data_IF_932704130275
#
_entry.id   IF_932704130275
#
_cell.length_a   1.000
_cell.length_b   1.000
_cell.length_c   1.000
_cell.angle_alpha   90.00
_cell.angle_beta   90.00
_cell.angle_gamma   90.00
#
_symmetry.space_group_name_H-M   'P 1'
#
loop_
_entity.id
_entity.type
_entity.pdbx_description
1 polymer ?
#
# COMPACT_ATOMS: atom_id res chain seq x y z
N UNK A 1 -5.50 5.19 21.89
CA UNK A 1 -4.21 4.33 21.03
C UNK A 1 -2.95 3.47 22.25
N UNK A 2 -2.47 2.47 21.65
CA UNK A 2 -1.43 2.05 22.48
C UNK A 2 -0.37 1.60 21.84
N UNK A 3 1.44 1.31 22.33
CA UNK A 3 2.04 0.98 20.98
C UNK A 3 2.61 -0.45 21.74
N UNK A 4 2.87 -1.16 20.62
CA UNK A 4 3.51 -2.43 21.04
C UNK A 4 4.70 -3.24 20.13
N UNK A 5 5.43 -3.60 20.47
CA UNK A 5 6.14 -4.36 19.41
C UNK A 5 6.06 -5.76 19.26
N UNK A 6 5.13 -5.82 18.23
CA UNK A 6 4.54 -7.25 17.59
C UNK A 6 5.31 -8.87 17.94
N UNK A 7 6.96 -8.51 17.32
CA UNK A 7 8.14 -9.46 17.73
C UNK A 7 8.39 -9.82 18.90
N UNK A 8 8.48 -8.91 19.82
CA UNK A 8 8.31 -9.12 21.19
C UNK A 8 6.94 -9.57 22.04
N UNK A 9 5.79 -9.33 21.51
CA UNK A 9 4.72 -8.79 22.29
C UNK A 9 4.87 -7.83 23.59
N UNK A 10 5.41 -7.02 23.49
CA UNK A 10 5.79 -6.38 24.85
C UNK A 10 4.61 -4.62 24.01
N UNK A 11 4.03 -4.58 25.10
CA UNK A 11 3.14 -3.53 25.08
C UNK A 11 3.73 -2.06 26.20
N UNK A 12 3.97 -0.66 25.35
CA UNK A 12 4.58 0.41 25.64
C UNK A 12 3.57 1.50 26.31
N UNK A 13 2.81 1.66 27.09
CA UNK A 13 1.86 1.48 27.73
C UNK A 13 2.01 3.53 27.78
N UNK A 14 3.36 3.48 27.87
CA UNK A 14 3.73 5.09 28.74
C UNK A 14 4.41 5.60 26.98
N UNK A 15 4.83 4.67 25.93
CA UNK A 15 5.49 5.33 25.02
C UNK A 15 4.44 5.97 24.13
N UNK A 16 5.11 7.42 23.76
CA UNK A 16 4.23 8.43 22.46
C UNK A 16 5.46 8.64 21.98
N UNK A 17 4.75 9.59 20.68
CA UNK A 17 5.56 9.78 19.48
C UNK A 17 5.80 11.32 19.57
N UNK A 18 6.73 11.99 19.28
CA UNK A 18 6.69 13.24 18.80
C UNK A 18 5.61 13.85 17.95
N UNK A 19 5.09 14.81 18.82
CA UNK A 19 3.92 15.56 18.19
C UNK A 19 4.72 16.27 16.65
N UNK A 20 3.98 15.37 15.53
CA UNK A 20 4.38 15.50 14.09
C UNK A 20 4.06 17.34 13.42
N UNK A 21 4.87 18.10 13.41
CA UNK A 21 4.82 19.12 12.62
C UNK A 21 4.83 19.29 11.20
N UNK A 22 3.89 18.94 10.83
CA UNK A 22 4.01 18.98 9.14
C UNK A 22 4.30 19.63 8.47
N UNK A 23 4.95 21.12 8.96
CA UNK A 23 5.50 22.51 8.01
C UNK A 23 6.44 22.28 7.48
N UNK A 24 7.56 21.29 8.12
CA UNK A 24 8.81 21.25 7.42
C UNK A 24 8.48 20.18 5.96
N UNK A 25 7.57 19.11 6.59
CA UNK A 25 7.63 18.23 5.42
C UNK A 25 6.80 18.44 4.02
N UNK A 26 5.77 19.84 4.48
CA UNK A 26 5.09 20.99 3.47
C UNK A 26 5.55 21.32 3.05
N UNK A 27 6.58 21.73 3.74
CA UNK A 27 7.55 22.72 2.96
C UNK A 27 8.35 22.53 1.78
N UNK A 28 8.37 21.24 2.17
CA UNK A 28 9.38 19.93 0.80
C UNK A 28 8.16 19.91 -0.44
N UNK A 29 7.05 19.51 0.27
CA UNK A 29 6.30 19.23 -0.81
C UNK A 29 6.02 20.67 -1.96
N UNK A 30 5.90 21.26 -1.14
CA UNK A 30 5.55 23.01 -2.03
C UNK A 30 7.26 23.20 -2.95
N UNK A 31 8.01 22.48 -2.75
CA UNK A 31 9.40 22.46 -3.94
C UNK A 31 8.87 21.67 -5.05
N UNK A 32 7.97 20.61 -5.22
CA UNK A 32 7.49 19.93 -6.15
C UNK A 32 5.84 19.61 -6.45
N UNK A 33 5.57 21.26 -6.51
CA UNK A 33 3.82 21.47 -6.78
C UNK A 33 3.13 20.27 -7.91
N UNK A 34 4.64 19.59 -9.01
CA UNK A 34 3.85 19.25 -9.83
C UNK A 34 3.54 17.65 -9.69
N UNK A 35 4.54 17.43 -8.28
CA UNK A 35 4.23 15.82 -8.12
C UNK A 35 2.55 15.37 -7.70
N UNK A 36 1.85 16.08 -7.38
CA UNK A 36 0.33 15.71 -7.13
C UNK A 36 -0.19 15.61 -8.35
N UNK A 37 0.34 15.69 -9.30
CA UNK A 37 -0.73 15.71 -10.74
C UNK A 37 0.07 14.82 -11.92
N UNK A 38 1.32 14.87 -11.93
CA UNK A 38 2.41 14.32 -13.13
C UNK A 38 3.54 13.56 -12.84
N UNK A 39 3.88 12.76 -13.41
CA UNK A 39 5.21 11.64 -13.23
C UNK A 39 6.33 12.66 -14.35
N UNK A 40 5.38 13.72 -14.89
CA UNK A 40 6.59 14.92 -15.53
C UNK A 40 7.47 15.50 -15.00
N UNK A 41 9.43 14.69 -14.63
CA UNK A 41 9.50 15.40 -14.00
C UNK A 41 10.63 16.59 -14.94
N UNK A 42 11.01 17.25 -13.92
CA UNK A 42 12.49 17.89 -14.84
C UNK A 42 13.67 17.01 -15.45
N UNK A 43 14.13 17.47 -16.09
CA UNK A 43 15.67 16.73 -16.68
C UNK A 43 16.89 17.75 -16.54
N UNK A 44 17.74 16.98 -15.86
CA UNK A 44 17.83 15.81 -15.09
C UNK A 44 16.79 16.00 -14.15
N UNK A 45 16.30 14.84 -13.65
CA UNK A 45 15.47 14.61 -11.77
C UNK A 45 16.62 15.79 -11.36
N UNK A 46 15.61 16.18 -9.94
CA UNK A 46 16.84 16.63 -8.85
C UNK A 46 17.28 15.74 -8.03
N UNK A 47 18.36 15.80 -7.64
CA UNK A 47 18.59 14.74 -6.60
C UNK A 47 18.29 14.51 -5.22
N UNK A 48 17.48 15.63 -5.20
CA UNK A 48 16.69 15.18 -3.77
C UNK A 48 15.34 14.50 -3.80
N UNK A 49 14.91 14.05 -5.01
CA UNK A 49 13.95 12.91 -5.20
C UNK A 49 14.01 11.68 -5.42
N UNK A 50 16.15 12.14 -5.56
CA UNK A 50 16.74 10.35 -6.13
C UNK A 50 17.14 9.54 -4.52
N UNK A 51 17.12 10.83 -3.59
CA UNK A 51 17.48 9.75 -2.43
C UNK A 51 16.33 8.86 -1.69
N UNK A 52 17.12 8.00 -1.20
CA UNK A 52 16.41 7.19 0.14
C UNK A 52 15.83 7.55 0.64
N UNK A 53 14.47 7.46 1.15
CA UNK A 53 13.56 8.22 1.97
C UNK A 53 14.36 8.78 3.46
N UNK A 54 14.64 7.75 3.79
CA UNK A 54 15.53 7.92 4.89
C UNK A 54 17.06 9.15 5.24
N UNK A 55 17.41 8.88 4.22
CA UNK A 55 18.27 10.25 3.78
C UNK A 55 17.88 11.84 3.81
N UNK A 56 16.88 11.66 2.97
CA UNK A 56 15.74 12.97 3.27
C UNK A 56 15.21 13.50 4.26
N UNK A 57 14.48 12.31 5.07
CA UNK A 57 14.48 12.70 6.47
C UNK A 57 15.43 13.40 7.70
N UNK A 58 17.01 12.22 7.41
CA UNK A 58 17.73 12.93 7.61
C UNK A 58 18.53 14.67 7.55
N UNK A 59 18.48 14.80 6.19
CA UNK A 59 18.57 15.73 5.25
C UNK A 59 18.00 17.00 6.12
N UNK A 60 16.40 16.63 6.04
CA UNK A 60 15.49 17.77 6.53
C UNK A 60 14.65 17.57 8.19
N UNK A 61 15.86 17.43 8.46
CA UNK A 61 15.24 16.95 10.12
C UNK A 61 13.80 16.01 10.23
N UNK A 62 13.35 15.68 9.50
CA UNK A 62 11.91 15.21 9.19
C UNK A 62 11.84 13.89 10.27
N UNK A 63 12.27 13.88 11.58
CA UNK A 63 12.24 12.57 12.45
C UNK A 63 11.31 12.22 12.79
N UNK A 64 10.33 13.37 13.52
CA UNK A 64 9.17 13.16 13.91
C UNK A 64 7.84 12.77 13.42
N UNK A 65 8.09 12.84 11.81
CA UNK A 65 7.01 12.78 11.08
C UNK A 65 7.14 11.43 10.26
N UNK A 66 8.41 10.93 10.37
CA UNK A 66 8.97 9.63 9.46
C UNK A 66 8.49 7.84 10.58
N UNK A 67 7.87 8.29 11.55
CA UNK A 67 7.09 7.23 12.15
C UNK A 67 5.55 7.33 11.44
N UNK A 68 5.03 7.96 11.14
CA UNK A 68 4.03 8.39 10.06
C UNK A 68 3.75 8.28 9.09
N UNK A 69 4.81 8.17 8.60
CA UNK A 69 4.79 8.44 7.12
C UNK A 69 5.19 7.32 6.67
N UNK A 70 5.65 6.35 7.45
CA UNK A 70 6.16 4.95 7.31
C UNK A 70 4.78 3.92 8.08
N UNK A 71 4.15 4.26 8.92
CA UNK A 71 2.89 3.64 9.12
C UNK A 71 1.28 4.04 8.87
N UNK A 72 0.93 5.29 8.31
CA UNK A 72 0.03 5.56 7.61
C UNK A 72 0.22 5.76 6.33
N UNK A 73 0.97 6.12 5.71
CA UNK A 73 1.37 5.94 4.22
C UNK A 73 1.46 4.71 3.73
N UNK A 74 0.21 4.49 3.08
CA UNK A 74 -0.24 3.06 2.52
C UNK A 74 0.34 2.59 1.32
N UNK A 75 0.88 1.23 1.89
CA UNK A 75 1.90 0.36 1.12
C UNK A 75 3.30 0.94 0.98
N UNK A 76 3.62 1.97 1.88
CA UNK A 76 4.82 2.99 1.75
C UNK A 76 6.01 1.29 2.25
N UNK A 77 5.67 0.26 2.57
CA UNK A 77 6.71 -0.60 3.11
C UNK A 77 7.93 -0.60 3.84
N UNK A 78 9.07 -0.78 3.11
CA UNK A 78 9.87 -0.17 3.78
C UNK A 78 10.60 1.35 3.67
N UNK A 79 9.77 2.11 4.07
CA UNK A 79 9.82 3.33 3.80
C UNK A 79 10.57 3.87 3.82
N UNK A 80 11.85 4.14 4.54
CA UNK A 80 13.22 4.59 4.52
C UNK A 80 14.03 4.02 3.56
N UNK A 81 13.98 3.23 2.38
CA UNK A 81 14.84 2.63 1.79
C UNK A 81 13.92 2.85 0.54
N UNK A 82 12.82 3.86 0.20
CA UNK A 82 12.17 4.03 -0.78
C UNK A 82 12.86 5.21 -1.48
N UNK A 83 12.93 5.56 -3.09
CA UNK A 83 12.67 6.72 -3.47
C UNK A 83 11.97 7.81 -3.13
N UNK A 84 12.49 9.03 -2.85
CA UNK A 84 11.76 10.25 -2.40
C UNK A 84 10.84 10.37 -2.71
N UNK A 85 10.68 10.26 -4.54
CA UNK A 85 9.74 10.83 -5.04
C UNK A 85 8.63 10.03 -5.10
N UNK A 86 8.45 8.67 -4.94
CA UNK A 86 7.44 7.85 -4.41
C UNK A 86 6.96 8.38 -3.12
N UNK A 87 7.54 8.46 -2.43
CA UNK A 87 6.68 8.62 -0.79
C UNK A 87 6.40 9.80 -1.03
N UNK A 88 6.90 11.34 -1.25
CA UNK A 88 6.43 12.36 -1.48
C UNK A 88 4.81 12.72 -2.40
N UNK A 89 4.48 11.60 -3.41
CA UNK A 89 3.61 11.78 -4.06
C UNK A 89 2.79 10.85 -3.56
N UNK A 90 3.11 9.54 -2.90
CA UNK A 90 2.22 8.90 -2.13
C UNK A 90 1.40 9.79 -0.43
N UNK A 91 2.37 10.63 -0.10
CA UNK A 91 2.11 11.29 1.10
C UNK A 91 1.82 13.05 0.59
N UNK A 92 0.91 13.77 0.40
CA UNK A 92 0.78 14.62 -0.43
C UNK A 92 -0.01 15.49 0.89
N UNK A 93 0.11 16.73 0.32
CA UNK A 93 -0.55 17.75 0.97
C UNK A 93 -2.21 17.49 1.19
N UNK A 94 -2.94 17.04 0.38
CA UNK A 94 -3.73 16.03 0.51
C UNK A 94 -4.10 14.68 1.50
N UNK A 95 -3.31 13.75 1.38
CA UNK A 95 -3.29 13.04 2.54
C UNK A 95 -2.82 13.60 4.01
N UNK A 96 -2.07 14.94 3.56
CA UNK A 96 -1.86 15.14 5.47
C UNK A 96 -3.36 15.70 5.85
N UNK A 97 -4.07 16.48 4.53
CA UNK A 97 -5.07 17.15 5.34
C UNK A 97 -6.10 15.99 5.24
N UNK A 98 -6.21 14.76 5.27
CA UNK A 98 -7.14 13.75 5.25
C UNK A 98 -6.64 13.04 6.66
N UNK A 99 -5.08 13.19 7.32
CA UNK A 99 -5.09 12.73 8.37
C UNK A 99 -5.56 13.51 9.65
N UNK A 100 -5.61 14.78 8.85
CA UNK A 100 -6.23 16.02 10.03
C UNK A 100 -7.92 16.11 10.16
N UNK A 101 -8.41 15.11 10.00
CA UNK A 101 -10.00 14.96 9.85
C UNK A 101 -10.49 15.49 8.68
N UNK A 102 -9.92 16.12 7.29
CA UNK A 102 -10.45 16.39 6.08
C UNK A 102 -10.08 15.88 4.86
N UNK A 103 -10.54 14.45 5.48
CA UNK A 103 -11.12 13.17 4.38
C UNK A 103 -12.79 13.37 3.91
N UNK A 104 -12.92 13.41 2.96
CA UNK A 104 -14.57 13.20 2.25
C UNK A 104 -14.48 11.46 2.36
N UNK A 105 -15.63 11.08 3.65
CA UNK A 105 -15.90 9.78 3.57
C UNK A 105 -17.35 9.14 2.77
N UNK A 106 -17.24 8.27 2.38
CA UNK A 106 -18.34 7.56 2.05
C UNK A 106 -18.83 6.93 2.77
N UNK A 107 -20.71 6.81 2.97
CA UNK A 107 -21.24 5.99 4.22
C UNK A 107 -21.02 4.83 4.23
N UNK A 108 -19.91 4.50 4.26
CA UNK A 108 -18.95 3.11 4.87
C UNK A 108 -18.73 1.84 3.79
N UNK A 109 -18.77 2.52 2.59
CA UNK A 109 -18.47 1.67 1.39
C UNK A 109 -17.40 2.95 0.65
N UNK A 110 -16.36 2.74 0.37
CA UNK A 110 -15.61 3.26 -0.56
C UNK A 110 -15.24 1.87 -2.24
N UNK A 111 -16.19 0.97 -1.92
CA UNK A 111 -16.34 0.20 -3.20
C UNK A 111 -18.08 1.14 -4.32
N UNK A 112 -18.71 1.48 -3.19
CA UNK A 112 -19.86 1.72 -3.53
C UNK A 112 -19.30 3.00 -5.26
N UNK A 113 -19.01 3.74 -5.03
CA UNK A 113 -18.63 4.34 -6.82
C UNK A 113 -17.49 3.34 -7.53
N UNK A 114 -17.41 2.38 -7.23
CA UNK A 114 -16.62 1.52 -8.65
C UNK A 114 -17.73 0.40 -9.19
N UNK A 115 -19.10 0.03 -8.33
CA UNK A 115 -19.89 -0.42 -8.16
C UNK A 115 -21.14 0.34 -9.22
N UNK A 116 -21.18 1.81 -9.35
CA UNK A 116 -21.62 2.47 -10.04
C UNK A 116 -21.29 2.55 -11.43
N UNK A 117 -19.63 2.96 -11.34
CA UNK A 117 -19.08 2.62 -12.34
C UNK A 117 -19.24 1.44 -13.52
N UNK A 118 -19.55 0.41 -13.28
CA UNK A 118 -19.40 -1.22 -13.55
C UNK A 118 -20.93 -1.34 -13.76
N UNK A 119 -21.93 -0.41 -12.75
CA UNK A 119 -23.40 -0.70 -14.07
C UNK A 119 -23.31 0.69 -14.80
N UNK A 120 -22.69 1.73 -14.86
CA UNK A 120 -22.55 2.89 -16.33
C UNK A 120 -21.92 2.18 -17.33
N UNK A 121 -21.11 1.56 -17.41
CA UNK A 121 -20.52 0.47 -18.08
C UNK A 121 -20.77 -0.81 -18.75
N UNK A 122 -22.05 -0.71 -17.82
CA UNK A 122 -22.72 -2.23 -18.40
C UNK A 122 -22.11 -3.19 -18.79
N UNK A 123 -22.34 -3.72 -20.34
CA UNK A 123 -21.57 -4.72 -21.05
C UNK A 123 -20.12 -4.10 -21.77
N UNK A 124 -19.72 -3.16 -21.57
CA UNK A 124 -18.84 -2.75 -21.72
C UNK A 124 -17.66 -3.36 -20.63
N UNK A 125 -17.64 -3.22 -19.46
CA UNK A 125 -16.90 -4.11 -18.38
C UNK A 125 -17.27 -5.54 -18.66
N UNK A 126 -16.09 -6.37 -18.77
CA UNK A 126 -15.77 -7.68 -18.86
C UNK A 126 -15.10 -8.05 -17.63
N UNK A 127 -15.81 -8.24 -16.41
CA UNK A 127 -15.68 -9.06 -14.76
C UNK A 127 -15.47 -10.29 -15.15
N UNK A 128 -14.63 -10.85 -14.00
CA UNK A 128 -14.04 -12.05 -13.96
C UNK A 128 -13.35 -12.88 -15.25
N UNK A 129 -12.81 -11.57 -16.07
CA UNK A 129 -12.50 -11.84 -17.46
C UNK A 129 -10.75 -11.43 -16.96
N UNK A 130 -9.48 -11.83 -18.13
CA UNK A 130 -8.46 -12.13 -17.52
C UNK A 130 -7.78 -11.95 -18.93
N UNK A 131 -7.12 -10.91 -19.56
CA UNK A 131 -6.51 -11.06 -21.07
C UNK A 131 -5.35 -11.95 -21.02
N UNK A 132 -5.32 -13.26 -21.77
CA UNK A 132 -4.31 -14.12 -21.50
C UNK A 132 -3.81 -14.37 -23.14
N UNK A 133 -3.67 -13.38 -24.10
CA UNK A 133 -3.22 -13.29 -25.27
C UNK A 133 -3.35 -11.58 -25.80
N UNK A 134 -1.98 -11.46 -26.47
CA UNK A 134 -2.52 -10.00 -27.87
C UNK A 134 -1.72 -9.93 -28.79
N UNK A 135 -2.38 -9.39 -29.77
CA UNK A 135 -1.04 -8.99 -30.72
C UNK A 135 -1.43 -7.12 -31.13
N UNK A 136 -0.43 -6.55 -31.22
CA UNK A 136 0.04 -5.38 -31.30
C UNK A 136 1.04 -5.11 -32.69
N UNK A 137 0.55 -4.03 -33.22
CA UNK A 137 0.71 -3.72 -34.20
C UNK A 137 0.69 -2.25 -34.90
N UNK A 138 1.47 -1.54 -35.61
CA UNK A 138 1.16 -0.17 -35.88
C UNK A 138 -0.50 0.19 -36.40
N UNK A 139 -0.83 -1.05 -37.11
CA UNK A 139 -2.83 -0.69 -37.54
C UNK A 139 -3.61 -1.11 -35.90
N UNK A 140 -3.11 -1.38 -35.16
CA UNK A 140 -3.77 -1.62 -33.88
C UNK A 140 -3.78 -2.96 -32.92
N UNK A 141 -4.56 -3.07 -32.11
CA UNK A 141 -4.45 -4.35 -30.89
C UNK A 141 -5.64 -5.57 -30.99
N UNK A 142 -5.04 -6.35 -30.69
CA UNK A 142 -6.47 -7.18 -30.82
C UNK A 142 -5.66 -8.29 -29.17
N UNK A 143 -6.74 -8.62 -28.58
CA UNK A 143 -6.68 -9.05 -27.52
C UNK A 143 -7.45 -10.26 -26.89
N UNK A 144 -7.09 -11.33 -26.41
CA UNK A 144 -7.93 -12.36 -26.52
C UNK A 144 -7.63 -12.39 -24.70
N UNK A 145 -9.19 -12.29 -24.56
CA UNK A 145 -10.42 -12.42 -23.20
C UNK A 145 -10.78 -13.48 -22.51
N UNK A 146 -10.18 -14.06 -21.97
CA UNK A 146 -10.59 -15.56 -21.02
C UNK A 146 -11.81 -15.28 -20.04
N UNK A 147 -13.08 -15.78 -19.97
CA UNK A 147 -13.92 -15.34 -18.62
C UNK A 147 -13.25 -16.41 -17.82
N UNK A 148 -13.75 -16.51 -16.85
CA UNK A 148 -14.04 -17.31 -15.54
C UNK A 148 -14.71 -18.55 -15.61
N UNK A 149 -15.50 -18.76 -17.16
CA UNK A 149 -16.02 -20.12 -17.38
C UNK A 149 -15.02 -20.79 -18.30
N UNK A 150 -13.99 -19.96 -19.11
CA UNK A 150 -12.71 -20.31 -19.41
C UNK A 150 -13.29 -19.99 -21.17
N UNK A 151 -14.60 -19.19 -21.43
CA UNK A 151 -14.85 -18.74 -22.83
C UNK A 151 -13.96 -17.53 -22.82
N UNK A 152 -13.36 -17.94 -24.72
CA UNK A 152 -12.90 -16.92 -25.34
C UNK A 152 -13.57 -15.78 -25.71
N UNK A 153 -13.00 -14.52 -25.96
CA UNK A 153 -13.29 -12.97 -26.62
C UNK A 153 -12.35 -12.83 -27.10
N UNK A 154 -12.24 -12.29 -28.66
CA UNK A 154 -11.14 -11.74 -29.36
C UNK A 154 -12.10 -10.37 -29.11
N UNK A 155 -11.30 -9.09 -28.35
CA UNK A 155 -11.38 -7.69 -29.02
C UNK A 155 -10.57 -7.29 -29.49
N UNK A 156 -10.88 -5.79 -30.55
CA UNK A 156 -10.11 -5.49 -31.66
C UNK A 156 -10.32 -4.27 -31.22
N UNK A 157 -9.29 -3.11 -31.12
CA UNK A 157 -9.17 -1.86 -30.82
C UNK A 157 -7.77 -1.24 -31.33
N UNK A 158 -7.83 0.16 -31.45
CA UNK A 158 -6.72 1.04 -32.07
C UNK A 158 -5.86 1.54 -30.97
N UNK A 159 -6.30 1.02 -29.91
CA UNK A 159 -5.37 1.70 -28.61
C UNK A 159 -5.89 0.75 -27.23
N UNK A 160 -4.65 0.88 -26.72
CA UNK A 160 -4.71 -0.24 -25.55
C UNK A 160 -4.03 1.01 -24.14
N UNK A 161 -5.07 1.25 -23.21
CA UNK A 161 -4.45 2.09 -22.27
C UNK A 161 -4.55 0.39 -21.10
N UNK A 162 -3.32 0.38 -20.37
CA UNK A 162 -3.08 -0.55 -19.26
C UNK A 162 -3.04 0.14 -17.51
N UNK A 163 -4.16 -0.32 -17.53
CA UNK A 163 -4.46 0.84 -15.73
C UNK A 163 -3.97 -0.32 -14.64
N UNK A 164 -3.75 -1.75 -14.86
CA UNK A 164 -3.15 -2.88 -13.78
C UNK A 164 -1.79 -2.62 -13.43
N UNK A 165 -1.04 -2.51 -12.40
CA UNK A 165 0.21 -3.23 -12.11
C UNK A 165 1.66 -3.53 -13.25
N UNK A 166 2.10 -2.58 -13.75
CA UNK A 166 2.66 -3.07 -14.62
C UNK A 166 3.86 -3.69 -14.47
N UNK A 167 4.30 -4.91 -13.98
CA UNK A 167 4.97 -6.24 -13.58
C UNK A 167 5.17 -6.91 -14.54
N UNK A 168 6.18 -7.53 -14.37
CA UNK A 168 6.21 -8.19 -16.10
C UNK A 168 5.65 -9.57 -15.89
N UNK A 169 5.21 -9.67 -15.27
CA UNK A 169 4.15 -11.19 -14.94
C UNK A 169 2.66 -10.65 -15.34
N UNK A 170 2.17 -9.26 -15.31
CA UNK A 170 0.92 -9.15 -15.76
C UNK A 170 1.17 -8.46 -16.88
N UNK A 171 2.89 -7.99 -17.55
CA UNK A 171 2.17 -7.47 -18.75
C UNK A 171 2.70 -8.72 -20.09
N UNK A 172 3.33 -9.78 -19.13
CA UNK A 172 3.23 -10.91 -20.34
C UNK A 172 2.63 -11.46 -21.21
N UNK A 173 1.57 -11.15 -21.26
CA UNK A 173 0.41 -11.46 -22.11
C UNK A 173 -0.04 -10.33 -23.43
N UNK A 174 0.72 -9.38 -22.61
CA UNK A 174 0.53 -8.48 -23.98
C UNK A 174 1.89 -8.54 -24.83
N UNK A 175 2.79 -9.48 -24.70
CA UNK A 175 3.45 -9.67 -26.16
C UNK A 175 4.96 -8.63 -26.02
N UNK A 176 5.47 -8.53 -24.70
CA UNK A 176 6.18 -7.13 -24.46
C UNK A 176 7.37 -7.02 -25.78
N UNK A 177 8.14 -6.11 -26.11
CA UNK A 177 9.43 -6.11 -26.86
C UNK A 177 10.54 -6.10 -25.91
N UNK A 178 11.82 -6.17 -26.52
CA UNK A 178 12.43 -5.95 -25.74
C UNK A 178 12.92 -4.72 -24.69
N UNK A 179 12.66 -3.65 -25.79
CA UNK A 179 12.57 -2.21 -24.44
C UNK A 179 11.75 -2.13 -23.67
N UNK A 180 10.47 -3.03 -23.69
CA UNK A 180 9.16 -2.50 -22.47
C UNK A 180 9.81 -3.43 -21.71
N UNK A 181 10.06 -4.93 -22.00
CA UNK A 181 10.78 -6.22 -20.81
C UNK A 181 11.84 -5.12 -20.39
N UNK A 182 12.97 -4.57 -21.10
CA UNK A 182 13.69 -4.04 -20.20
C UNK A 182 13.52 -3.06 -18.99
N UNK A 183 12.22 -2.16 -19.46
CA UNK A 183 11.56 -0.63 -18.65
C UNK A 183 10.45 -1.71 -17.42
N UNK A 184 9.89 -2.65 -17.79
CA UNK A 184 8.86 -3.27 -16.62
C UNK A 184 9.57 -4.10 -15.92
N UNK A 185 10.76 -4.42 -16.24
CA UNK A 185 11.62 -5.30 -15.97
C UNK A 185 12.59 -5.08 -14.18
N UNK A 186 12.53 -3.32 -14.54
CA UNK A 186 12.78 -2.52 -13.01
C UNK A 186 12.31 -2.50 -12.07
N UNK A 187 10.70 -2.54 -12.30
CA UNK A 187 9.88 -2.53 -11.19
C UNK A 187 9.89 -3.50 -10.30
N UNK A 188 9.79 -2.82 -8.83
CA UNK A 188 9.87 -3.43 -7.63
C UNK A 188 8.32 -3.28 -7.17
N UNK A 189 7.76 -3.82 -5.91
CA UNK A 189 6.74 -3.43 -5.41
C UNK A 189 6.78 -4.13 -3.82
N UNK A 190 6.14 -2.72 -2.97
CA UNK A 190 6.33 -4.19 -1.47
C UNK A 190 4.29 -5.05 -1.39
N UNK A 191 4.72 -5.87 -0.30
CA UNK A 191 3.58 -6.46 -0.14
C UNK A 191 2.70 -5.86 0.76
N UNK A 192 1.20 -5.96 0.87
CA UNK A 192 0.34 -5.75 1.81
C UNK A 192 -0.58 -5.94 1.70
N UNK A 193 -0.99 -7.04 3.31
CA UNK A 193 -1.90 -7.38 3.37
C UNK A 193 -2.89 -7.04 4.59
N UNK A 194 -4.24 -7.40 4.13
CA UNK A 194 -5.46 -6.69 5.61
C UNK A 194 -6.07 -8.06 5.42
N UNK A 195 -6.96 -7.72 6.68
CA UNK A 195 -8.03 -8.57 7.01
C UNK A 195 -8.30 -8.04 8.09
N UNK A 196 -9.58 -9.06 8.59
CA UNK A 196 -9.94 -8.38 9.66
C UNK A 196 -9.84 -9.97 11.08
N UNK A 197 -9.27 -9.55 12.41
CA UNK A 197 -9.56 -10.70 13.05
C UNK A 197 -10.24 -10.53 14.27
N UNK A 198 -10.71 -11.73 15.53
CA UNK A 198 -11.02 -12.21 15.99
C UNK A 198 -10.51 -12.41 17.65
N UNK A 199 -11.41 -12.24 18.74
CA UNK A 199 -10.83 -13.32 19.75
C UNK A 199 -9.32 -12.52 19.96
N UNK A 200 -8.99 -11.57 19.65
CA UNK A 200 -7.26 -10.96 20.04
C UNK A 200 -6.97 -10.70 21.13
N UNK A 201 -7.96 -10.62 22.87
CA UNK A 201 -7.60 -10.13 23.60
C UNK A 201 -7.16 -8.66 24.08
N UNK A 202 -7.53 -7.94 22.94
CA UNK A 202 -6.88 -6.25 22.65
C UNK A 202 -8.39 -5.82 23.27
N UNK A 203 -8.34 -4.82 23.80
CA UNK A 203 -9.41 -3.97 24.01
C UNK A 203 -9.84 -3.30 23.55
N UNK A 204 -11.35 -3.55 23.28
CA UNK A 204 -12.24 -2.97 22.21
C UNK A 204 -12.09 -1.05 21.74
N UNK A 205 -12.15 -0.94 20.95
CA UNK A 205 -11.65 0.61 20.67
C UNK A 205 -10.55 1.41 20.67
N UNK A 206 -9.25 0.25 21.25
CA UNK A 206 -8.16 0.62 21.35
C UNK A 206 -7.62 0.54 19.98
N UNK A 207 -6.73 1.48 19.22
CA UNK A 207 -5.84 1.12 18.21
C UNK A 207 -4.42 0.62 18.92
N UNK A 208 -4.00 -0.42 18.80
CA UNK A 208 -2.47 -0.91 18.57
C UNK A 208 -1.78 -0.78 17.36
N UNK A 209 -0.72 0.39 17.58
CA UNK A 209 0.53 0.57 16.60
C UNK A 209 1.58 -0.33 16.81
N UNK A 210 2.11 -0.54 15.94
CA UNK A 210 3.84 -1.42 15.74
C UNK A 210 4.58 -0.61 16.39
N UNK A 211 5.94 -0.94 16.85
CA UNK A 211 6.85 -0.40 17.08
C UNK A 211 7.95 -0.91 17.29
N UNK A 212 9.48 -0.68 16.82
CA UNK A 212 10.64 -1.60 17.63
C UNK A 212 11.54 0.04 18.35
N UNK A 213 11.86 -0.76 19.56
CA UNK A 213 12.83 1.06 19.95
C UNK A 213 13.83 1.07 19.61
N UNK A 214 13.65 1.02 18.31
CA UNK A 214 15.23 1.79 17.43
C UNK A 214 15.15 3.47 16.96
N UNK A 215 15.56 4.16 17.27
CA UNK A 215 15.79 5.45 16.98
C UNK A 215 16.45 5.84 15.79
N UNK A 216 17.19 4.67 15.33
CA UNK A 216 18.02 4.51 13.98
C UNK A 216 16.85 4.70 12.68
N UNK A 217 15.87 3.33 12.71
CA UNK A 217 14.59 3.21 12.45
C UNK A 217 13.48 3.95 12.60
N UNK A 218 13.67 5.47 13.46
CA UNK A 218 12.35 5.93 14.15
C UNK A 218 11.48 5.04 14.51
N UNK A 219 11.75 4.28 15.22
CA UNK A 219 10.69 3.39 15.95
C UNK A 219 9.72 2.85 14.92
N UNK A 220 9.95 2.84 13.97
CA UNK A 220 8.98 2.06 12.89
C UNK A 220 9.11 0.55 13.39
N UNK A 221 8.00 -0.56 13.29
CA UNK A 221 7.82 -1.97 13.35
C UNK A 221 8.76 -2.46 11.77
N UNK A 222 9.72 -3.89 12.91
CA UNK A 222 10.42 -4.17 11.20
C UNK A 222 9.37 -5.33 10.59
N UNK A 223 9.56 -5.36 9.50
CA UNK A 223 9.38 -6.18 8.06
C UNK A 223 10.12 -7.19 7.70
N UNK A 224 9.44 -8.48 7.36
CA UNK A 224 7.65 -8.59 7.29
C UNK A 224 7.22 -8.80 8.76
N UNK A 225 5.93 -7.79 8.85
CA UNK A 225 5.21 -7.95 10.09
C UNK A 225 3.72 -7.12 10.52
N UNK A 226 3.60 -7.09 11.28
CA UNK A 226 2.35 -6.62 11.89
C UNK A 226 2.52 -5.08 11.88
N UNK A 227 2.04 -4.25 10.92
CA UNK A 227 2.14 -2.85 11.43
C UNK A 227 1.21 -2.33 12.60
N UNK A 228 0.21 -2.95 12.52
CA UNK A 228 -1.27 -2.23 13.55
C UNK A 228 -2.59 -3.54 13.49
N UNK A 229 -3.20 -3.45 14.76
CA UNK A 229 -4.29 -3.64 15.07
C UNK A 229 -5.18 -2.63 15.33
N UNK A 230 -6.19 -2.40 14.09
CA UNK A 230 -7.05 -1.13 14.67
C UNK A 230 -8.31 -1.76 14.65
N UNK A 231 -8.93 -0.67 15.74
CA UNK A 231 -10.34 -1.04 16.40
C UNK A 231 -11.38 -0.79 15.02
N UNK A 232 -12.33 -1.64 14.93
CA UNK A 232 -13.54 -1.07 14.20
C UNK A 232 -14.79 -0.51 14.83
N UNK A 233 -16.07 -0.46 14.04
CA UNK A 233 -17.26 -0.39 15.04
C UNK A 233 -17.90 -1.69 15.25
N UNK A 234 -17.45 -2.58 15.56
CA UNK A 234 -17.49 -3.71 15.66
C UNK A 234 -16.92 -4.30 16.84
N UNK A 235 -17.26 -4.32 17.99
CA UNK A 235 -17.05 -5.22 19.48
C UNK A 235 -16.46 -6.52 19.17
N UNK A 236 -15.17 -6.51 19.53
CA UNK A 236 -14.19 -7.50 19.64
C UNK A 236 -13.54 -8.10 18.21
N UNK A 237 -13.99 -6.97 16.88
CA UNK A 237 -13.46 -7.50 15.39
C UNK A 237 -12.03 -6.02 15.48
N UNK A 238 -11.37 -6.80 14.80
CA UNK A 238 -10.21 -5.72 14.76
C UNK A 238 -9.78 -6.03 13.44
N UNK A 239 -9.07 -4.17 12.62
CA UNK A 239 -8.58 -4.56 10.91
C UNK A 239 -6.88 -5.10 11.10
N UNK A 240 -6.13 -5.40 10.57
CA UNK A 240 -4.81 -5.95 10.63
C UNK A 240 -4.28 -5.00 8.88
N UNK A 241 -3.04 -4.77 9.44
CA UNK A 241 -1.77 -4.23 8.08
C UNK A 241 -1.06 -5.20 8.15
N UNK A 242 -0.53 -5.55 7.54
CA UNK A 242 0.71 -6.63 7.50
C UNK A 242 1.77 -6.46 6.47
N UNK A 243 2.48 -5.95 6.82
CA UNK A 243 3.65 -5.37 5.20
C UNK A 243 5.01 -6.16 5.32
N UNK A 244 5.34 -6.26 4.15
CA UNK A 244 6.54 -6.75 3.49
C UNK A 244 7.46 -6.41 2.51
N UNK A 245 8.39 -5.90 2.50
CA UNK A 245 9.25 -5.62 1.23
C UNK A 245 9.14 -6.27 -0.08
N UNK A 246 8.81 -7.71 0.20
CA UNK A 246 8.45 -8.56 -0.73
C UNK A 246 7.06 -9.73 -0.41
N UNK A 247 6.61 -10.41 -1.55
CA UNK A 247 5.50 -11.10 -1.42
C UNK A 247 5.87 -12.70 -0.34
N UNK A 248 5.26 -12.36 0.71
CA UNK A 248 4.70 -13.36 1.65
C UNK A 248 3.16 -14.69 1.41
N UNK A 249 3.59 -15.75 1.16
CA UNK A 249 2.22 -16.63 1.36
C UNK A 249 1.40 -16.39 2.17
N UNK A 250 0.52 -16.22 1.91
CA UNK A 250 -0.93 -15.94 2.39
C UNK A 250 -0.96 -16.97 4.18
N UNK A 251 -0.69 -18.24 3.73
CA UNK A 251 -0.48 -19.12 5.15
C UNK A 251 1.06 -18.39 5.81
N UNK A 252 1.43 -18.07 5.48
CA UNK A 252 2.60 -17.38 6.48
C UNK A 252 2.37 -16.24 7.48
N UNK A 253 1.52 -15.47 6.13
CA UNK A 253 1.11 -14.29 6.56
C UNK A 253 0.25 -14.33 7.64
N UNK A 254 -0.47 -15.38 7.83
CA UNK A 254 -1.91 -15.36 8.51
C UNK A 254 -1.54 -16.23 10.25
N UNK A 255 -0.50 -17.21 9.80
CA UNK A 255 0.47 -17.51 11.10
C UNK A 255 1.26 -16.44 11.20
N UNK A 256 2.13 -15.57 11.14
CA UNK A 256 2.91 -14.87 11.65
C UNK A 256 1.75 -13.81 12.86
N UNK A 257 0.73 -13.46 11.80
CA UNK A 257 -0.29 -12.46 12.30
C UNK A 257 -0.84 -13.18 13.64
N UNK A 258 -1.50 -13.97 13.58
CA UNK A 258 -1.71 -14.92 15.24
C UNK A 258 -0.98 -15.05 15.95
N UNK A 259 0.43 -15.56 15.62
CA UNK A 259 1.24 -15.53 16.69
C UNK A 259 1.63 -14.24 17.14
N UNK A 260 1.70 -13.36 16.76
CA UNK A 260 1.97 -11.81 16.91
C UNK A 260 1.10 -11.58 17.79
N UNK A 261 -0.54 -11.67 17.28
CA UNK A 261 -1.43 -11.20 18.22
C UNK A 261 -1.17 -12.48 19.54
N UNK A 262 -1.00 -13.85 19.64
CA UNK A 262 -0.90 -14.39 20.56
C UNK A 262 0.31 -14.33 21.63
N UNK A 263 1.29 -13.47 21.01
CA UNK A 263 2.46 -12.93 21.70
C UNK A 263 2.51 -12.31 22.79
N UNK A 264 1.12 -11.28 22.27
CA UNK A 264 0.65 -9.57 22.60
C UNK A 264 -0.78 -10.18 23.45
N UNK A 265 -0.98 -11.09 23.93
CA UNK A 265 -2.49 -10.78 24.47
C UNK A 265 -2.48 -12.92 25.23
N UNK A 266 -1.71 -13.46 24.93
CA UNK A 266 -1.82 -14.79 25.37
C UNK A 266 -2.62 -15.07 24.37
N UNK A 267 -3.98 -14.59 23.92
CA UNK A 267 -4.93 -15.53 23.23
C UNK A 267 -4.74 -16.00 21.86
N UNK A 268 -5.75 -17.05 21.95
CA UNK A 268 -5.83 -17.40 20.50
C UNK A 268 -6.65 -16.59 19.52
N UNK A 269 -6.21 -15.97 18.44
CA UNK A 269 -6.88 -14.89 17.72
C UNK A 269 -7.23 -15.76 16.35
N UNK A 270 -8.47 -15.54 15.17
CA UNK A 270 -8.83 -15.95 14.11
C UNK A 270 -8.93 -15.09 13.32
N UNK A 271 -8.61 -15.36 11.89
CA UNK A 271 -9.37 -14.10 10.90
C UNK A 271 -10.33 -14.70 10.34
N UNK A 272 -11.47 -13.65 10.17
CA UNK A 272 -12.73 -13.57 9.62
C UNK A 272 -12.67 -13.15 8.28
N UNK A 273 -11.56 -12.36 7.75
CA UNK A 273 -11.50 -12.49 6.19
C UNK A 273 -10.26 -11.54 6.04
N UNK A 274 -9.34 -12.41 4.87
CA UNK A 274 -8.06 -11.44 4.68
C UNK A 274 -7.90 -11.60 3.21
N UNK A 275 -7.29 -10.53 2.69
CA UNK A 275 -7.01 -10.01 1.22
C UNK A 275 -5.58 -9.62 1.10
N UNK A 276 -4.96 -9.89 -0.27
CA UNK A 276 -3.71 -9.50 -0.34
C UNK A 276 -3.96 -8.47 -1.22
N UNK A 277 -3.31 -7.49 -1.04
CA UNK A 277 -2.96 -6.08 -1.86
C UNK A 277 -1.64 -5.94 -2.84
N UNK A 278 -1.00 -7.20 -2.90
CA UNK A 278 0.33 -7.39 -3.82
C UNK A 278 -0.34 -8.08 -5.23
N UNK A 279 0.98 -6.87 -6.06
CA UNK A 279 1.60 -6.14 -5.97
C UNK A 279 0.76 -5.34 -5.58
N UNK A 280 1.68 -3.92 -4.59
CA UNK A 280 0.90 -2.28 -3.91
C UNK A 280 2.89 -1.78 -4.72
#
# INVERSE_FOLDING_TARGET
>A
MQFADFSSGVVYPNFTLPAADWSAYIAQLDKYPYLTYTWELPDPVLEDLLLPFGEFVSKYSLGNEAYLLGTYGAGNGAVLNQTTVYVLKSVDKAYIKGLQGGDVMTEHDNHAIYDKAQAALGSNALVSSTVVAASRNASGIRLVVQSASGDLKLIVAKKLLVAMPQITANMQPLGMDLSESSVFGQFTYNALYVGLVTNTGVTDFVDTLGISLNTESYNLPGLPGLVYLQSTGVAGVFRIWYSSAHEVAEADVKSATLAAIQRLTGKKAQFLVFSSHTPY
#
